data_IF_350917022134
#
_entry.id   IF_350917022134
#
_cell.length_a   1.000
_cell.length_b   1.000
_cell.length_c   1.000
_cell.angle_alpha   90.00
_cell.angle_beta   90.00
_cell.angle_gamma   90.00
#
_symmetry.space_group_name_H-M   'P 1'
#
loop_
_entity.id
_entity.type
_entity.pdbx_description
1 polymer ?
#
# COMPACT_ATOMS: atom_id res chain seq x y z
N UNK A 1 -3.10 12.29 20.91
CA UNK A 1 -2.64 11.67 19.74
C UNK A 1 -2.48 11.75 18.56
N UNK A 2 -4.26 10.52 18.41
CA UNK A 2 -4.72 10.27 17.06
C UNK A 2 -4.53 11.55 15.98
N UNK A 3 -5.16 12.63 16.89
CA UNK A 3 -5.25 13.73 15.71
C UNK A 3 -4.05 14.38 15.30
N UNK A 4 -2.78 14.12 15.59
CA UNK A 4 -2.12 14.73 14.51
C UNK A 4 -1.64 13.50 13.47
N UNK A 5 -1.87 12.79 13.56
CA UNK A 5 -1.82 11.58 12.35
C UNK A 5 -2.63 12.13 11.30
N UNK A 6 -3.74 11.96 11.71
CA UNK A 6 -5.25 12.37 10.78
C UNK A 6 -4.50 13.88 10.41
N UNK A 7 -4.65 14.27 10.64
CA UNK A 7 -4.15 15.85 10.37
C UNK A 7 -3.46 15.62 9.59
N UNK A 8 -2.39 15.14 9.66
CA UNK A 8 -0.83 14.83 8.60
C UNK A 8 -1.42 14.14 7.53
N UNK A 9 -2.25 12.65 7.65
CA UNK A 9 -2.38 12.02 6.45
C UNK A 9 -3.39 13.59 5.60
N UNK A 10 -4.24 14.13 6.12
CA UNK A 10 -5.30 14.97 5.55
C UNK A 10 -4.11 16.06 5.05
N UNK A 11 -3.21 16.27 5.52
CA UNK A 11 -2.25 17.74 4.18
C UNK A 11 -1.34 16.93 3.22
N UNK A 12 -1.27 15.41 3.21
CA UNK A 12 -0.74 14.83 1.94
C UNK A 12 -1.65 14.11 0.96
N UNK A 13 -1.63 15.18 -0.08
CA UNK A 13 -1.82 14.37 -1.26
C UNK A 13 -1.43 13.24 -1.97
N UNK A 14 -2.15 12.11 -1.78
CA UNK A 14 -1.36 10.92 -2.50
C UNK A 14 -0.97 11.28 -4.07
N UNK A 15 0.18 10.41 -4.39
CA UNK A 15 1.33 10.60 -5.55
C UNK A 15 1.34 9.85 -5.97
N UNK A 16 1.35 8.90 -6.92
CA UNK A 16 1.89 8.16 -8.04
C UNK A 16 1.47 8.14 -9.54
N UNK A 17 3.13 7.78 -10.03
CA UNK A 17 2.71 8.39 -11.49
C UNK A 17 1.70 7.16 -12.22
N UNK A 18 0.86 7.77 -13.23
CA UNK A 18 0.20 6.90 -13.84
C UNK A 18 -1.58 6.28 -13.11
N UNK A 19 -1.70 7.03 -11.79
CA UNK A 19 -2.41 7.40 -10.65
C UNK A 19 -3.05 8.40 -10.91
N UNK A 20 -4.45 8.14 -10.28
CA UNK A 20 -5.40 10.03 -10.27
C UNK A 20 -6.26 9.09 -8.91
N UNK A 21 -6.80 10.35 -8.25
CA UNK A 21 -8.03 10.51 -7.40
C UNK A 21 -9.02 10.81 -8.29
N UNK A 22 -10.12 10.56 -7.99
CA UNK A 22 -11.45 11.18 -8.10
C UNK A 22 -11.09 12.31 -7.82
N UNK A 23 -11.78 13.68 -8.83
CA UNK A 23 -11.81 14.86 -8.78
C UNK A 23 -11.93 15.76 -7.79
N UNK A 24 -13.02 15.09 -6.93
CA UNK A 24 -13.31 15.77 -5.75
C UNK A 24 -12.30 15.22 -4.47
N UNK A 25 -11.66 14.66 -4.64
CA UNK A 25 -10.44 13.86 -3.35
C UNK A 25 -9.96 15.34 -3.14
N UNK A 26 -9.78 16.27 -3.46
CA UNK A 26 -8.53 17.22 -2.57
C UNK A 26 -9.73 18.20 -2.26
N UNK A 27 -10.88 18.21 -2.54
CA UNK A 27 -11.64 18.99 -1.95
C UNK A 27 -12.25 18.92 -0.38
N UNK A 28 -12.20 16.90 -0.77
CA UNK A 28 -12.60 16.54 0.50
C UNK A 28 -11.60 15.98 1.62
N UNK A 29 -10.49 15.97 1.68
CA UNK A 29 -9.30 16.28 2.79
C UNK A 29 -9.14 17.88 3.13
N UNK A 30 -9.82 18.62 2.14
CA UNK A 30 -9.63 19.82 3.06
C UNK A 30 -11.10 20.16 3.81
N UNK A 31 -12.07 19.64 3.77
CA UNK A 31 -13.52 20.07 4.09
C UNK A 31 -13.35 19.25 5.54
N UNK A 32 -12.67 18.18 5.48
CA UNK A 32 -12.56 17.43 6.81
C UNK A 32 -11.53 17.90 7.59
N UNK A 33 -9.93 18.02 7.32
CA UNK A 33 -9.46 19.13 7.86
C UNK A 33 -9.40 20.26 8.38
N UNK A 34 -10.44 21.15 7.65
CA UNK A 34 -10.66 22.60 8.12
C UNK A 34 -12.58 21.63 9.53
N UNK A 35 -12.97 21.18 9.49
CA UNK A 35 -13.59 20.49 10.35
C UNK A 35 -12.74 20.05 11.53
N UNK A 36 -11.81 19.66 11.41
CA UNK A 36 -11.03 18.86 12.63
C UNK A 36 -10.16 19.84 13.28
N UNK A 37 -9.72 20.95 12.41
CA UNK A 37 -9.29 22.22 13.13
C UNK A 37 -10.20 23.28 13.86
N UNK A 38 -11.37 23.13 13.66
CA UNK A 38 -12.44 24.28 13.75
C UNK A 38 -12.82 23.84 15.35
N UNK A 39 -12.48 21.90 15.63
CA UNK A 39 -12.58 21.13 17.24
C UNK A 39 -11.47 21.71 17.64
N UNK A 40 -10.92 21.97 17.69
CA UNK A 40 -9.32 21.80 18.56
C UNK A 40 -9.68 23.05 19.01
N UNK A 41 -10.10 24.07 18.74
CA UNK A 41 -10.09 25.64 19.23
C UNK A 41 -10.80 26.07 20.10
N UNK A 42 -11.84 24.78 20.69
CA UNK A 42 -13.10 25.87 21.56
C UNK A 42 -12.36 24.81 23.04
N UNK A 43 -12.44 25.55 23.72
CA UNK A 43 -11.61 25.11 25.28
C UNK A 43 -13.00 24.84 26.04
N UNK A 44 -12.67 23.45 26.47
CA UNK A 44 -13.66 22.69 27.65
C UNK A 44 -15.16 22.12 27.01
N UNK A 45 -15.29 20.99 26.16
CA UNK A 45 -15.92 20.00 26.53
C UNK A 45 -16.12 18.78 25.31
N UNK A 46 -16.07 17.48 25.74
CA UNK A 46 -15.55 16.27 24.39
C UNK A 46 -15.25 16.55 23.39
N UNK A 47 -13.61 16.89 23.26
CA UNK A 47 -13.49 16.44 21.81
C UNK A 47 -13.20 15.31 21.21
N UNK A 48 -13.63 13.96 22.45
CA UNK A 48 -13.74 12.72 21.89
C UNK A 48 -14.53 12.56 21.04
N UNK A 49 -15.80 12.74 21.34
CA UNK A 49 -17.62 12.60 20.81
C UNK A 49 -17.59 13.57 19.43
N UNK A 50 -16.80 14.81 19.52
CA UNK A 50 -16.65 15.50 18.40
C UNK A 50 -16.34 15.12 17.34
N UNK A 51 -14.78 14.41 17.67
CA UNK A 51 -13.69 14.19 16.28
C UNK A 51 -14.52 12.67 16.25
N UNK A 52 -14.83 11.79 16.71
CA UNK A 52 -15.94 10.60 15.93
C UNK A 52 -16.70 11.17 15.25
N UNK A 53 -17.90 11.94 15.44
CA UNK A 53 -19.20 12.29 14.79
C UNK A 53 -18.19 12.65 13.49
N UNK A 54 -17.16 13.83 13.50
CA UNK A 54 -16.89 14.47 12.42
C UNK A 54 -16.05 13.20 11.10
N UNK A 55 -15.52 12.11 12.05
CA UNK A 55 -14.99 10.38 11.68
C UNK A 55 -16.00 9.47 10.97
N UNK A 56 -17.41 9.91 11.45
CA UNK A 56 -18.76 8.93 11.29
C UNK A 56 -18.93 8.45 9.69
N UNK A 57 -18.12 9.01 8.63
CA UNK A 57 -18.65 8.68 7.28
C UNK A 57 -17.50 7.87 7.00
N UNK A 58 -17.93 7.30 5.98
CA UNK A 58 -16.81 6.02 5.46
C UNK A 58 -15.89 6.88 4.90
N UNK A 59 -16.22 8.00 4.04
CA UNK A 59 -15.15 8.64 3.43
C UNK A 59 -14.24 9.60 4.32
N UNK A 60 -15.21 10.05 5.09
CA UNK A 60 -13.56 10.22 5.79
C UNK A 60 -12.71 9.14 7.19
N UNK A 61 -13.57 8.47 6.92
CA UNK A 61 -12.99 6.92 7.78
C UNK A 61 -11.42 6.80 7.00
N UNK A 62 -12.08 6.62 5.34
CA UNK A 62 -10.80 6.11 4.17
C UNK A 62 -9.38 7.77 4.24
N UNK A 63 -10.33 8.83 4.10
CA UNK A 63 -9.31 9.98 4.38
C UNK A 63 -8.36 10.29 5.48
N UNK A 64 -9.07 9.85 6.80
CA UNK A 64 -8.11 10.00 7.70
C UNK A 64 -7.16 9.11 7.93
N UNK A 65 -7.53 7.88 7.28
CA UNK A 65 -6.40 6.87 6.99
C UNK A 65 -4.71 7.33 5.91
N UNK A 66 -5.52 8.59 5.58
CA UNK A 66 -4.19 8.74 4.17
C UNK A 66 -4.60 8.06 3.18
N UNK A 67 -5.83 7.01 2.42
CA UNK A 67 -5.88 6.73 1.33
C UNK A 67 -6.42 7.54 0.29
N UNK A 68 -5.60 7.21 -0.85
CA UNK A 68 -5.92 7.62 -2.51
C UNK A 68 -7.40 7.33 -2.38
N UNK A 69 -8.27 8.48 -2.88
CA UNK A 69 -9.65 8.12 -3.20
C UNK A 69 -10.28 8.21 -4.42
N UNK A 70 -10.27 6.69 -5.20
CA UNK A 70 -10.34 6.80 -6.65
C UNK A 70 -11.98 5.64 -6.82
N UNK A 71 -11.68 5.41 -8.03
CA UNK A 71 -13.24 4.78 -8.52
C UNK A 71 -13.05 2.82 -7.39
N UNK A 72 -14.14 2.31 -6.84
CA UNK A 72 -13.76 1.21 -6.25
C UNK A 72 -13.28 1.38 -4.80
N UNK A 73 -12.66 2.77 -4.19
CA UNK A 73 -12.26 2.46 -3.00
C UNK A 73 -13.48 1.60 -1.85
N UNK A 74 -12.54 1.15 -1.14
CA UNK A 74 -13.55 0.36 0.11
C UNK A 74 -13.92 1.15 1.12
N UNK A 75 -14.77 2.11 1.14
CA UNK A 75 -15.07 3.26 1.82
C UNK A 75 -15.54 2.81 3.28
N UNK A 76 -14.95 3.07 4.77
CA UNK A 76 -15.69 2.68 5.48
C UNK A 76 -14.69 1.06 6.11
N UNK A 77 -13.97 1.21 5.57
CA UNK A 77 -12.93 -0.45 5.62
C UNK A 77 -11.57 0.44 6.27
N UNK A 78 -11.03 -0.32 6.95
CA UNK A 78 -9.77 -0.07 7.60
C UNK A 78 -8.34 -0.94 7.03
N UNK A 79 -7.52 -0.43 6.60
CA UNK A 79 -6.16 -0.80 5.97
C UNK A 79 -5.75 -1.25 7.05
N UNK A 80 -4.21 -2.64 6.69
CA UNK A 80 -3.55 -3.17 7.68
C UNK A 80 -2.53 -1.98 7.82
N UNK A 81 -2.39 -2.36 9.26
CA UNK A 81 -1.04 -1.53 10.03
C UNK A 81 0.42 -2.10 9.14
N UNK A 82 0.90 -1.59 9.79
CA UNK A 82 2.68 -1.74 9.21
C UNK A 82 3.22 -3.13 9.59
N UNK A 83 2.56 -3.21 10.83
CA UNK A 83 3.04 -4.88 11.43
C UNK A 83 2.18 -5.97 10.98
N UNK A 84 1.10 -5.76 10.53
CA UNK A 84 0.11 -6.37 9.63
C UNK A 84 0.78 -6.69 8.48
N UNK A 85 1.12 -5.66 7.55
CA UNK A 85 1.92 -5.98 6.52
C UNK A 85 2.68 -6.53 6.77
N UNK A 86 4.01 -6.46 7.32
CA UNK A 86 5.31 -7.04 7.95
C UNK A 86 5.18 -8.12 8.64
N UNK A 87 3.82 -8.64 9.12
CA UNK A 87 3.92 -10.45 9.78
C UNK A 87 3.42 -11.09 8.28
N UNK A 88 2.46 -10.77 7.39
CA UNK A 88 2.13 -11.34 6.24
C UNK A 88 3.49 -11.02 5.10
N UNK A 89 4.33 -10.21 5.13
CA UNK A 89 5.03 -9.95 4.35
C UNK A 89 6.61 -11.29 4.80
N UNK A 90 6.53 -11.09 5.47
CA UNK A 90 7.19 -12.51 6.99
C UNK A 90 7.16 -13.92 6.78
N UNK A 91 6.50 -13.75 6.62
CA UNK A 91 5.56 -15.58 6.58
C UNK A 91 6.11 -16.69 5.76
N UNK A 92 7.07 -17.13 6.31
CA UNK A 92 8.09 -18.31 5.50
C UNK A 92 7.00 -19.32 5.05
N UNK A 93 7.82 -20.15 4.15
CA UNK A 93 7.22 -20.93 3.44
C UNK A 93 8.54 -22.58 3.97
N UNK A 94 7.69 -23.97 3.42
CA UNK A 94 8.65 -25.19 3.66
C UNK A 94 10.28 -24.89 3.49
N UNK A 95 10.47 -24.12 2.81
CA UNK A 95 12.12 -24.09 2.53
C UNK A 95 12.62 -22.32 3.50
N UNK A 96 12.03 -21.96 4.36
CA UNK A 96 12.43 -21.14 4.89
C UNK A 96 12.29 -19.61 4.46
N UNK A 97 12.18 -19.23 2.66
CA UNK A 97 11.85 -18.00 2.07
C UNK A 97 10.62 -17.33 2.44
N UNK A 98 10.64 -16.27 2.69
CA UNK A 98 9.28 -15.46 3.13
C UNK A 98 8.33 -15.52 1.97
N UNK A 99 7.38 -15.05 2.73
CA UNK A 99 6.19 -14.32 1.55
C UNK A 99 6.89 -13.29 0.44
N UNK A 100 7.38 -12.18 0.75
CA UNK A 100 8.30 -11.25 0.09
C UNK A 100 9.26 -11.86 -0.53
N UNK A 101 10.30 -12.29 0.10
CA UNK A 101 11.35 -13.08 -0.63
C UNK A 101 11.23 -14.04 -1.96
N UNK A 102 10.21 -14.65 -1.34
CA UNK A 102 9.74 -15.30 -2.77
C UNK A 102 8.91 -14.51 -3.83
N UNK A 103 8.52 -13.43 -3.82
CA UNK A 103 7.56 -12.65 -4.42
C UNK A 103 8.71 -11.77 -5.36
N UNK A 104 9.91 -11.63 -4.41
CA UNK A 104 10.76 -10.45 -5.16
C UNK A 104 11.75 -11.38 -6.10
N UNK A 105 12.23 -12.60 -5.53
CA UNK A 105 12.90 -13.91 -6.46
C UNK A 105 11.96 -14.20 -7.61
N UNK A 106 10.52 -14.01 -8.03
CA UNK A 106 9.85 -14.04 -8.96
C UNK A 106 9.85 -12.41 -10.27
N UNK A 107 9.68 -11.63 -9.40
CA UNK A 107 9.34 -10.46 -9.56
C UNK A 107 10.56 -9.47 -10.34
N UNK A 108 11.73 -9.60 -9.63
CA UNK A 108 13.22 -8.66 -9.84
C UNK A 108 13.33 -8.82 -11.48
N UNK A 109 13.06 -9.91 -12.40
CA UNK A 109 13.44 -9.81 -13.50
C UNK A 109 12.84 -8.64 -14.21
N UNK A 110 11.93 -7.84 -13.74
CA UNK A 110 11.22 -7.36 -14.60
C UNK A 110 11.26 -5.89 -14.52
N UNK A 111 12.26 -5.22 -13.38
CA UNK A 111 12.73 -3.99 -13.91
C UNK A 111 14.09 -3.82 -14.45
N UNK A 112 14.22 -5.00 -15.00
CA UNK A 112 15.82 -5.36 -15.44
C UNK A 112 15.76 -4.71 -16.76
N UNK A 113 16.93 -3.60 -16.74
CA UNK A 113 17.25 -2.51 -17.91
C UNK A 113 18.66 -3.12 -18.34
N UNK A 114 19.09 -3.79 -19.30
CA UNK A 114 20.04 -4.03 -20.05
C UNK A 114 20.91 -3.13 -20.82
N UNK A 115 21.70 -2.42 -19.44
CA UNK A 115 22.15 -1.25 -20.54
C UNK A 115 24.00 -2.50 -20.84
N UNK A 116 23.90 -2.24 -22.35
CA UNK A 116 25.22 -2.73 -22.91
C UNK A 116 26.42 -1.75 -22.52
N UNK A 117 26.78 -2.00 -21.21
CA UNK A 117 28.06 -1.27 -21.65
C UNK A 117 29.10 -2.04 -22.26
N UNK A 118 29.71 -0.73 -23.12
CA UNK A 118 30.56 -1.33 -24.81
C UNK A 118 31.86 -2.03 -24.20
N UNK A 119 32.16 -2.08 -23.05
CA UNK A 119 33.58 -2.83 -22.76
C UNK A 119 33.74 -3.92 -21.41
N UNK A 120 34.31 -4.42 -21.70
CA UNK A 120 33.82 -5.77 -20.63
C UNK A 120 34.03 -5.30 -19.27
N UNK A 121 34.11 -5.73 -18.02
CA UNK A 121 33.32 -7.37 -17.63
C UNK A 121 31.77 -6.53 -16.77
N UNK A 122 31.32 -7.71 -16.49
CA UNK A 122 30.21 -7.41 -15.47
C UNK A 122 29.31 -6.42 -16.01
N UNK A 123 27.77 -6.67 -16.96
CA UNK A 123 27.10 -6.22 -16.98
C UNK A 123 25.93 -6.94 -15.34
N UNK A 124 26.16 -6.26 -14.52
CA UNK A 124 25.46 -6.37 -12.89
C UNK A 124 23.84 -5.53 -13.65
N UNK A 125 22.76 -6.94 -14.00
CA UNK A 125 21.35 -6.08 -14.17
C UNK A 125 20.98 -5.32 -13.30
N UNK A 126 21.25 -3.99 -13.19
CA UNK A 126 20.44 -3.05 -12.05
C UNK A 126 19.16 -2.52 -12.61
N UNK A 127 17.97 -3.22 -12.21
CA UNK A 127 17.09 -2.84 -12.18
C UNK A 127 16.17 -2.28 -10.74
N UNK A 128 15.29 -1.54 -10.60
CA UNK A 128 15.00 -1.21 -9.98
C UNK A 128 14.57 -2.15 -8.35
N UNK A 129 14.25 -3.16 -8.84
CA UNK A 129 13.87 -4.30 -7.19
C UNK A 129 15.72 -5.01 -7.03
N UNK A 130 16.48 -4.71 -7.74
CA UNK A 130 17.59 -5.60 -7.30
C UNK A 130 17.87 -6.75 -7.66
N UNK A 131 18.45 -7.16 -7.20
CA UNK A 131 18.80 -9.43 -7.53
C UNK A 131 18.74 -9.68 -6.52
N UNK A 132 17.59 -10.92 -5.97
CA UNK A 132 17.54 -11.53 -5.24
C UNK A 132 18.92 -12.82 -5.24
N UNK A 133 19.91 -12.72 -4.62
CA UNK A 133 21.11 -13.38 -4.99
C UNK A 133 21.77 -14.01 -3.21
N UNK A 134 21.66 -15.36 -3.24
CA UNK A 134 22.85 -15.69 -2.16
C UNK A 134 21.90 -16.90 -1.53
N UNK A 135 22.21 -17.32 -0.06
CA UNK A 135 21.46 -18.17 0.89
C UNK A 135 20.51 -17.49 0.95
N UNK A 136 19.30 -18.20 1.61
CA UNK A 136 17.83 -18.52 1.66
C UNK A 136 17.72 -17.05 2.59
N UNK A 137 18.59 -17.43 3.68
CA UNK A 137 18.95 -15.78 4.81
C UNK A 137 19.28 -14.60 4.51
N UNK A 138 19.84 -14.73 3.31
CA UNK A 138 20.55 -13.13 3.12
C UNK A 138 19.65 -12.66 1.95
N UNK A 139 18.59 -13.58 1.32
CA UNK A 139 17.46 -13.18 0.43
C UNK A 139 16.26 -12.86 1.38
N UNK A 140 15.42 -13.26 2.01
CA UNK A 140 14.99 -12.82 3.07
C UNK A 140 15.53 -11.37 3.65
N UNK A 141 16.40 -11.43 4.03
CA UNK A 141 17.15 -10.07 4.64
C UNK A 141 17.11 -8.71 3.34
N UNK A 142 17.71 -9.14 2.53
CA UNK A 142 17.69 -7.98 1.30
C UNK A 142 15.84 -8.06 1.08
N UNK A 143 14.87 -8.94 0.78
CA UNK A 143 13.59 -8.48 0.85
C UNK A 143 13.52 -8.01 1.72
N UNK A 144 13.53 -7.78 3.03
CA UNK A 144 12.99 -6.96 4.19
C UNK A 144 13.86 -5.75 4.48
N UNK A 145 15.15 -5.43 3.59
CA UNK A 145 15.37 -3.86 3.17
C UNK A 145 14.27 -3.51 2.62
N UNK A 146 13.99 -4.05 1.16
CA UNK A 146 13.00 -3.56 0.24
C UNK A 146 11.97 -3.14 0.32
N UNK A 147 11.51 -3.61 1.52
CA UNK A 147 9.98 -3.98 2.39
C UNK A 147 9.97 -2.04 3.07
N UNK A 148 11.48 -2.14 3.79
CA UNK A 148 11.64 -1.21 4.79
C UNK A 148 11.23 0.25 3.97
N UNK A 149 12.23 -0.17 2.62
CA UNK A 149 12.62 0.96 1.39
C UNK A 149 11.02 1.78 1.18
N UNK A 150 10.27 0.50 0.45
CA UNK A 150 9.00 1.07 0.30
C UNK A 150 8.18 1.71 1.02
N UNK A 151 7.79 1.04 2.30
CA UNK A 151 7.37 1.67 3.72
C UNK A 151 7.85 3.01 3.86
N UNK A 152 9.40 3.48 3.65
CA UNK A 152 9.48 4.88 3.78
C UNK A 152 9.12 5.55 3.13
N UNK A 153 9.16 5.19 1.76
CA UNK A 153 8.74 6.64 0.48
C UNK A 153 7.57 6.18 -0.30
N UNK A 154 6.48 5.74 0.84
CA UNK A 154 5.34 5.46 0.20
C UNK A 154 4.52 6.50 0.22
N UNK A 155 4.07 6.96 -1.28
CA UNK A 155 3.15 8.28 -1.26
C UNK A 155 1.80 7.95 -2.18
N UNK A 156 2.15 6.81 -2.13
CA UNK A 156 0.44 6.03 -2.50
C UNK A 156 0.10 5.14 -1.71
N UNK A 157 -1.39 5.53 -1.23
CA UNK A 157 -1.94 4.01 -0.47
C UNK A 157 -3.06 4.11 -1.15
N UNK A 158 -3.99 2.56 -1.06
CA UNK A 158 -5.54 2.38 -2.16
C UNK A 158 -5.84 1.10 -1.27
N UNK A 159 -7.25 1.50 -0.83
CA UNK A 159 -7.75 0.05 0.01
C UNK A 159 -8.94 -0.16 -1.08
N UNK A 160 -9.22 -0.73 -1.91
CA UNK A 160 -10.19 -1.00 -2.72
C UNK A 160 -11.02 -2.63 -2.78
N UNK A 161 -12.24 -2.87 -3.19
CA UNK A 161 -12.44 -3.96 -3.17
C UNK A 161 -12.09 -4.60 -5.13
N UNK A 162 -12.04 -5.80 -4.69
CA UNK A 162 -11.71 -6.63 -5.55
C UNK A 162 -13.11 -7.66 -6.13
N UNK A 163 -13.49 -7.92 -7.11
CA UNK A 163 -14.78 -9.07 -7.14
C UNK A 163 -14.76 -10.21 -6.37
N UNK A 164 -15.71 -10.32 -5.82
CA UNK A 164 -15.86 -11.60 -4.70
C UNK A 164 -15.19 -11.26 -3.51
N UNK A 165 -15.91 -10.23 -2.90
CA UNK A 165 -15.70 -9.41 -1.74
C UNK A 165 -13.96 -9.71 -1.07
N UNK A 166 -12.95 -9.39 -2.15
CA UNK A 166 -11.43 -9.72 -2.04
C UNK A 166 -11.27 -7.97 -1.66
N UNK A 167 -10.72 -7.67 -0.38
CA UNK A 167 -10.12 -6.36 0.07
C UNK A 167 -8.40 -6.36 -0.10
N UNK A 168 -8.45 -5.12 -0.89
CA UNK A 168 -6.77 -5.27 -1.41
C UNK A 168 -6.54 -3.80 -1.06
N UNK A 169 -5.46 -4.03 -0.12
CA UNK A 169 -4.58 -3.03 0.66
C UNK A 169 -3.08 -2.37 -0.87
N UNK A 170 -3.19 -1.57 -1.08
CA UNK A 170 -1.76 -1.50 -2.28
C UNK A 170 -1.34 -0.01 -1.74
N UNK A 171 0.32 -0.05 -1.42
CA UNK A 171 1.37 0.69 -1.64
C UNK A 171 2.05 0.55 -3.30
N UNK A 172 2.15 2.49 -2.85
CA UNK A 172 3.43 2.43 -3.99
C UNK A 172 4.37 3.95 -3.66
N UNK A 173 5.19 3.82 -4.31
CA UNK A 173 5.85 5.43 -4.26
C UNK A 173 5.62 5.46 -5.51
N UNK A 174 6.15 7.16 -6.04
CA UNK A 174 6.00 8.08 -6.74
C UNK A 174 5.96 7.62 -8.15
N UNK A 175 7.54 6.69 -8.22
CA UNK A 175 7.70 6.21 -9.58
C UNK A 175 6.72 4.88 -9.88
N UNK A 176 5.68 4.28 -9.13
CA UNK A 176 4.59 3.06 -9.16
C UNK A 176 5.19 1.94 -9.15
N UNK A 177 6.18 1.59 -8.54
CA UNK A 177 7.15 0.55 -7.57
C UNK A 177 5.89 0.31 -6.15
N UNK A 178 5.43 -0.69 -6.01
CA UNK A 178 4.53 -1.18 -4.98
C UNK A 178 4.53 -2.60 -4.65
N UNK A 179 4.10 -2.31 -2.89
CA UNK A 179 3.64 -3.96 -2.72
C UNK A 179 2.09 -4.20 -2.53
N UNK A 180 2.05 -5.20 -2.30
CA UNK A 180 -0.16 -5.27 -2.55
C UNK A 180 -0.20 -6.49 -1.42
N UNK A 181 -1.22 -6.53 -0.37
CA UNK A 181 -1.78 -7.59 0.62
C UNK A 181 -3.21 -7.44 0.03
N UNK A 182 -3.56 -8.62 0.55
CA UNK A 182 -5.46 -8.57 0.17
C UNK A 182 -5.83 -9.80 1.24
N UNK A 183 -7.27 -9.82 1.67
CA UNK A 183 -7.95 -10.26 2.81
C UNK A 183 -9.18 -10.73 2.03
N UNK A 184 -9.46 -11.71 2.03
CA UNK A 184 -10.45 -12.73 1.15
C UNK A 184 -11.88 -12.24 2.72
N UNK A 185 -12.52 -11.36 2.52
CA UNK A 185 -13.79 -11.68 3.39
C UNK A 185 -15.55 -12.02 2.71
N UNK A 186 -14.70 -13.21 1.32
CA UNK A 186 -16.40 -13.76 1.39
C UNK A 186 -16.77 -14.09 2.20
N UNK A 187 -16.04 -14.68 3.37
CA UNK A 187 -16.87 -15.50 4.83
C UNK A 187 -17.44 -14.51 6.06
N UNK A 188 -17.03 -13.67 5.51
CA UNK A 188 -17.48 -12.34 6.88
C UNK A 188 -18.55 -12.10 7.03
N UNK A 189 -18.83 -11.80 5.36
CA UNK A 189 -20.27 -10.58 5.27
C UNK A 189 -21.19 -11.97 5.34
N UNK A 190 -21.92 -11.94 6.62
CA UNK A 190 -22.97 -12.51 6.91
C UNK A 190 -23.14 -12.86 8.23
N UNK A 191 -21.77 -12.91 8.67
CA UNK A 191 -22.24 -13.37 9.91
C UNK A 191 -21.90 -11.88 11.36
N UNK A 192 -23.16 -12.09 12.17
CA UNK A 192 -23.28 -11.16 13.21
C UNK A 192 -22.45 -11.30 14.30
N UNK A 193 -21.38 -10.54 14.41
CA UNK A 193 -20.92 -10.12 16.12
C UNK A 193 -20.02 -10.95 16.00
N UNK A 194 -18.74 -11.39 16.41
CA UNK A 194 -17.36 -12.24 16.98
C UNK A 194 -16.54 -12.76 15.91
N UNK A 195 -16.78 -12.97 15.11
CA UNK A 195 -15.50 -13.38 14.51
C UNK A 195 -14.40 -12.48 14.04
N UNK A 196 -12.58 -12.94 14.39
CA UNK A 196 -11.67 -12.39 14.01
C UNK A 196 -12.06 -12.11 12.85
N UNK A 197 -11.27 -10.99 12.24
CA UNK A 197 -11.23 -10.42 10.74
C UNK A 197 -9.94 -11.56 10.01
N UNK A 198 -10.44 -11.67 9.26
CA UNK A 198 -9.13 -12.61 8.57
C UNK A 198 -7.71 -12.04 8.15
N UNK A 199 -6.73 -12.88 8.17
CA UNK A 199 -5.34 -12.75 8.38
C UNK A 199 -5.08 -11.58 6.68
N UNK A 200 -3.93 -10.77 6.95
CA UNK A 200 -4.09 -10.16 5.36
C UNK A 200 -2.63 -10.60 5.20
N UNK A 201 -2.80 -11.27 3.74
CA UNK A 201 -2.04 -12.01 2.74
C UNK A 201 -1.30 -11.11 2.03
N UNK A 202 0.37 -11.39 1.84
CA UNK A 202 1.28 -10.47 0.61
C UNK A 202 0.92 -10.79 -0.64
N UNK A 203 0.71 -10.54 -1.68
CA UNK A 203 -0.05 -11.22 -2.78
C UNK A 203 1.35 -10.91 -3.66
N UNK A 204 1.91 -9.73 -3.52
CA UNK A 204 3.12 -9.50 -3.98
C UNK A 204 3.86 -8.32 -4.31
N UNK A 205 4.72 -8.05 -5.24
CA UNK A 205 5.05 -6.32 -5.88
C UNK A 205 4.09 -6.08 -6.72
N UNK A 206 4.43 -4.79 -7.44
CA UNK A 206 3.37 -4.00 -8.06
C UNK A 206 4.23 -3.41 -8.88
N UNK A 207 4.10 -3.49 -10.48
CA UNK A 207 4.65 -2.65 -11.40
C UNK A 207 4.19 -1.28 -11.57
N UNK A 208 4.73 0.07 -12.49
CA UNK A 208 4.64 1.35 -12.64
C UNK A 208 3.62 0.73 -13.77
N UNK A 209 2.78 1.76 -13.59
CA UNK A 209 1.64 1.52 -14.33
C UNK A 209 2.35 1.71 -16.12
N UNK A 210 2.09 1.06 -17.07
CA UNK A 210 2.54 0.86 -18.54
C UNK A 210 1.15 0.84 -19.28
N UNK A 211 1.74 1.34 -20.57
CA UNK A 211 0.62 1.01 -21.82
C UNK A 211 0.54 -0.68 -22.20
N UNK A 212 0.08 -1.15 -22.53
CA UNK A 212 -0.60 -2.46 -22.65
C UNK A 212 0.39 -3.41 -21.65
N UNK A 213 0.70 -2.87 -20.12
CA UNK A 213 1.39 -3.56 -19.30
C UNK A 213 0.61 -5.16 -18.81
N UNK A 214 -0.54 -5.52 -19.02
CA UNK A 214 -0.59 -6.83 -18.98
C UNK A 214 -0.32 -7.42 -19.94
N UNK A 215 -0.53 -6.83 -20.75
CA UNK A 215 -0.18 -7.90 -22.40
C UNK A 215 1.57 -8.36 -22.79
N UNK A 216 2.32 -7.54 -22.14
CA UNK A 216 3.84 -7.07 -21.86
C UNK A 216 4.31 -7.92 -20.40
N UNK A 217 3.55 -8.13 -19.84
CA UNK A 217 3.89 -8.93 -18.62
C UNK A 217 4.53 -7.94 -17.61
N UNK A 218 4.37 -6.85 -17.83
CA UNK A 218 4.63 -5.57 -16.90
C UNK A 218 6.31 -5.89 -16.97
N UNK A 219 7.06 -6.06 -18.17
CA UNK A 219 8.27 -5.48 -18.33
C UNK A 219 8.75 -4.71 -18.80
N UNK A 220 9.84 -3.77 -18.00
CA UNK A 220 9.63 -2.40 -18.59
C UNK A 220 10.74 -2.34 -19.70
N UNK A 221 10.57 -1.71 -20.43
CA UNK A 221 11.92 -1.66 -21.77
C UNK A 221 13.11 -1.10 -21.30
N UNK A 222 14.07 -1.78 -21.69
CA UNK A 222 15.46 -1.22 -21.39
C UNK A 222 15.73 0.26 -21.93
#
# INVERSE_FOLDING_TARGET
MLSRDILFNLSTTPQCIGLEEQSSASDERQKLRTALLSSNSEPESDDSAQISLILSTPLSIHLAHGLAYTVGSALGSTPPSVEECLAAFTTPNKVQLTAGARAWSKHAHRSLTRTKQKNHASTIPTGWWGTPSGPVSTINEKALILFWKIIATVTWRNLHWLPHSVLVYEIRVKDGYGMRWSQDQSRFRGTLSGNVEPPWVFRGFVEPMMENGHERGWRHAP
#
